data_IF_611012642233
#
_entry.id   IF_611012642233
#
_cell.length_a   1.000
_cell.length_b   1.000
_cell.length_c   1.000
_cell.angle_alpha   90.00
_cell.angle_beta   90.00
_cell.angle_gamma   90.00
#
_symmetry.space_group_name_H-M   'P 1'
#
loop_
_entity.id
_entity.type
_entity.pdbx_description
1 polymer ?
2 non-polymer ?
3 non-polymer ?
4 water ?
#
# COMPACT_ATOMS: atom_id res chain seq x y z
N UNK A 1 -17.52 -21.28 -13.40
CA UNK A 1 -16.08 -21.35 -15.40
C UNK A 1 -15.10 -20.45 -14.64
N UNK A 2 -14.19 -19.82 -15.39
CA UNK A 2 -13.20 -18.90 -14.83
C UNK A 2 -13.64 -17.47 -15.07
N UNK A 3 -13.65 -16.63 -14.02
CA UNK A 3 -13.97 -15.21 -14.22
C UNK A 3 -12.93 -14.52 -15.12
N UNK A 4 -13.31 -13.39 -15.71
CA UNK A 4 -12.36 -12.61 -16.50
C UNK A 4 -11.21 -12.15 -15.61
N UNK A 5 -9.99 -12.23 -16.14
CA UNK A 5 -8.83 -11.63 -15.50
C UNK A 5 -7.84 -11.11 -16.56
N UNK A 6 -7.03 -10.09 -16.20
CA UNK A 6 -6.04 -9.53 -17.11
C UNK A 6 -4.93 -10.52 -17.48
N UNK A 7 -4.55 -10.53 -18.75
CA UNK A 7 -3.52 -11.42 -19.27
C UNK A 7 -2.23 -10.66 -19.58
N UNK A 8 -2.35 -9.35 -19.69
CA UNK A 8 -1.20 -8.46 -19.91
C UNK A 8 -1.40 -7.15 -19.13
N UNK A 9 -0.33 -6.37 -18.99
CA UNK A 9 -0.38 -5.15 -18.19
C UNK A 9 -1.44 -4.16 -18.68
N UNK A 10 -1.63 -4.05 -20.00
CA UNK A 10 -2.61 -3.12 -20.57
C UNK A 10 -4.06 -3.52 -20.30
N UNK A 11 -4.30 -4.79 -19.96
CA UNK A 11 -5.65 -5.25 -19.65
C UNK A 11 -6.20 -4.61 -18.37
N UNK A 12 -5.33 -4.03 -17.55
CA UNK A 12 -5.78 -3.34 -16.34
C UNK A 12 -6.59 -2.09 -16.68
N UNK A 13 -6.47 -1.61 -17.91
CA UNK A 13 -7.35 -0.55 -18.43
C UNK A 13 -8.83 -0.91 -18.29
N UNK A 14 -9.14 -2.19 -18.37
CA UNK A 14 -10.54 -2.64 -18.39
C UNK A 14 -11.19 -2.81 -17.02
N UNK A 15 -10.43 -2.64 -15.94
CA UNK A 15 -11.00 -2.76 -14.60
C UNK A 15 -10.66 -1.60 -13.66
N UNK A 16 -9.53 -0.95 -13.90
CA UNK A 16 -9.02 0.12 -13.02
C UNK A 16 -9.98 1.31 -12.88
N UNK A 17 -11.03 1.32 -13.68
CA UNK A 17 -12.07 2.36 -13.63
C UNK A 17 -13.36 1.92 -12.95
N UNK A 18 -13.38 0.69 -12.43
CA UNK A 18 -14.55 0.15 -11.72
C UNK A 18 -14.51 0.49 -10.23
N UNK A 35 -16.05 19.45 2.51
CA UNK A 35 -16.84 20.67 2.36
C UNK A 35 -17.55 20.74 1.02
N UNK A 36 -16.92 21.39 0.04
CA UNK A 36 -17.44 21.51 -1.32
C UNK A 36 -16.30 21.82 -2.29
N UNK A 37 -15.36 22.65 -1.83
CA UNK A 37 -14.09 22.86 -2.53
C UNK A 37 -13.31 21.54 -2.53
N UNK A 38 -13.40 20.81 -1.40
CA UNK A 38 -12.81 19.48 -1.29
C UNK A 38 -13.43 18.49 -2.27
N UNK A 39 -14.74 18.61 -2.50
CA UNK A 39 -15.46 17.73 -3.42
C UNK A 39 -15.07 17.93 -4.87
N UNK A 40 -14.92 19.19 -5.29
CA UNK A 40 -14.47 19.52 -6.64
C UNK A 40 -13.02 19.10 -6.88
N UNK A 41 -12.21 19.18 -5.82
CA UNK A 41 -10.81 18.78 -5.88
C UNK A 41 -10.67 17.26 -6.00
N UNK A 42 -11.52 16.53 -5.28
CA UNK A 42 -11.53 15.08 -5.36
C UNK A 42 -12.00 14.60 -6.73
N UNK A 43 -12.90 15.38 -7.33
CA UNK A 43 -13.43 15.08 -8.67
C UNK A 43 -12.34 15.29 -9.71
N UNK A 44 -11.52 16.31 -9.49
CA UNK A 44 -10.34 16.58 -10.31
C UNK A 44 -9.42 15.38 -10.34
N UNK A 45 -9.07 14.85 -9.16
CA UNK A 45 -8.21 13.66 -9.05
C UNK A 45 -8.87 12.41 -9.63
N UNK A 46 -10.15 12.22 -9.36
CA UNK A 46 -10.88 11.06 -9.88
C UNK A 46 -10.88 11.03 -11.41
N UNK A 47 -11.07 12.20 -12.02
CA UNK A 47 -11.04 12.30 -13.48
C UNK A 47 -9.66 11.98 -14.07
N UNK A 48 -8.60 12.40 -13.39
CA UNK A 48 -7.23 12.09 -13.85
C UNK A 48 -7.02 10.58 -13.91
N UNK A 49 -7.49 9.88 -12.89
CA UNK A 49 -7.40 8.43 -12.83
C UNK A 49 -8.23 7.77 -13.93
N UNK A 50 -9.46 8.22 -14.10
CA UNK A 50 -10.41 7.63 -15.06
C UNK A 50 -9.93 7.77 -16.52
N UNK A 51 -9.35 8.92 -16.81
CA UNK A 51 -8.84 9.21 -18.15
C UNK A 51 -7.51 8.53 -18.47
N UNK A 52 -6.82 8.07 -17.42
CA UNK A 52 -5.53 7.39 -17.59
C UNK A 52 -5.65 6.07 -18.36
N UNK A 53 -4.72 5.86 -19.29
CA UNK A 53 -4.58 4.58 -20.00
C UNK A 53 -3.14 4.10 -19.96
N UNK A 54 -2.93 2.80 -19.76
CA UNK A 54 -1.58 2.25 -19.77
C UNK A 54 -0.77 2.78 -20.96
N UNK A 55 0.46 3.21 -20.67
CA UNK A 55 1.34 3.81 -21.67
C UNK A 55 1.49 5.31 -21.45
N UNK A 56 0.46 5.92 -20.88
CA UNK A 56 0.48 7.34 -20.54
C UNK A 56 1.50 7.60 -19.44
N UNK A 57 2.24 8.72 -19.53
CA UNK A 57 2.87 9.16 -18.28
C UNK A 57 1.77 9.54 -17.29
N UNK A 58 1.99 9.32 -16.00
CA UNK A 58 0.97 9.63 -15.01
C UNK A 58 0.94 11.15 -14.84
N UNK A 59 -0.23 11.79 -15.06
CA UNK A 59 -0.35 13.25 -14.94
C UNK A 59 0.26 13.79 -13.65
N UNK A 60 1.14 14.78 -13.78
CA UNK A 60 1.73 15.43 -12.62
C UNK A 60 0.80 16.50 -12.09
N UNK A 61 0.73 16.62 -10.77
CA UNK A 61 -0.27 17.48 -10.14
C UNK A 61 0.41 18.61 -9.38
N UNK A 62 -0.08 19.83 -9.61
CA UNK A 62 0.30 20.98 -8.80
C UNK A 62 -0.58 20.97 -7.54
N UNK A 63 0.01 20.52 -6.44
CA UNK A 63 -0.72 20.42 -5.17
C UNK A 63 -0.86 21.79 -4.53
N UNK A 64 -1.97 21.99 -3.83
CA UNK A 64 -2.27 23.26 -3.17
C UNK A 64 -1.41 23.46 -1.92
N UNK A 65 -1.37 24.69 -1.42
CA UNK A 65 -0.59 25.01 -0.23
C UNK A 65 -1.09 24.23 0.98
N UNK A 66 -2.41 24.07 1.09
CA UNK A 66 -3.03 23.29 2.16
C UNK A 66 -2.66 21.81 2.05
N UNK A 67 -2.70 21.28 0.83
CA UNK A 67 -2.33 19.89 0.59
C UNK A 67 -0.88 19.63 0.99
N UNK A 68 0.03 20.50 0.58
CA UNK A 68 1.45 20.37 0.92
C UNK A 68 1.68 20.48 2.44
N UNK A 69 0.97 21.39 3.09
CA UNK A 69 1.02 21.53 4.54
C UNK A 69 0.60 20.24 5.25
N UNK A 70 -0.46 19.59 4.76
CA UNK A 70 -0.94 18.33 5.34
C UNK A 70 0.13 17.24 5.19
N UNK A 71 0.66 17.12 3.98
CA UNK A 71 1.78 16.22 3.70
C UNK A 71 2.95 16.45 4.66
N UNK A 72 3.32 17.72 4.81
CA UNK A 72 4.43 18.13 5.67
C UNK A 72 4.30 17.65 7.11
N UNK A 73 3.10 17.82 7.68
CA UNK A 73 2.80 17.35 9.03
C UNK A 73 2.98 15.84 9.12
N UNK A 74 2.34 15.13 8.18
CA UNK A 74 2.43 13.68 8.08
C UNK A 74 3.90 13.25 7.94
N UNK A 75 4.60 13.84 6.98
CA UNK A 75 6.01 13.52 6.71
C UNK A 75 6.90 13.78 7.93
N UNK A 76 6.77 14.97 8.52
CA UNK A 76 7.61 15.35 9.65
C UNK A 76 7.41 14.43 10.87
N UNK A 77 6.17 14.16 11.24
CA UNK A 77 5.88 13.33 12.41
C UNK A 77 6.21 11.85 12.22
N UNK A 78 5.90 11.30 11.05
CA UNK A 78 6.23 9.91 10.76
C UNK A 78 7.74 9.64 10.72
N UNK A 79 8.50 10.58 10.16
CA UNK A 79 9.96 10.42 10.11
C UNK A 79 10.64 10.39 11.49
N UNK A 80 9.97 10.97 12.49
CA UNK A 80 10.43 10.86 13.88
C UNK A 80 10.25 9.44 14.41
N UNK A 81 9.25 8.73 13.87
CA UNK A 81 8.88 7.40 14.36
C UNK A 81 9.61 6.28 13.65
N UNK A 82 9.77 6.41 12.33
CA UNK A 82 10.38 5.37 11.50
C UNK A 82 11.66 4.70 12.06
N UNK A 83 12.66 5.50 12.51
CA UNK A 83 13.91 4.89 12.98
C UNK A 83 13.72 3.84 14.07
N UNK A 84 12.73 4.02 14.95
CA UNK A 84 12.44 3.08 16.04
C UNK A 84 11.29 2.11 15.74
N UNK A 85 10.52 2.38 14.69
CA UNK A 85 9.28 1.65 14.42
C UNK A 85 9.29 0.82 13.14
N UNK A 86 9.89 1.36 12.08
CA UNK A 86 9.84 0.71 10.78
C UNK A 86 10.87 -0.43 10.64
N UNK A 87 10.53 -1.44 9.84
CA UNK A 87 11.45 -2.54 9.56
C UNK A 87 12.69 -2.03 8.81
N UNK A 88 13.76 -2.81 8.86
CA UNK A 88 15.04 -2.38 8.27
C UNK A 88 14.95 -2.12 6.76
N UNK A 89 14.16 -2.92 6.05
CA UNK A 89 14.02 -2.79 4.61
C UNK A 89 13.40 -1.45 4.23
N UNK A 90 12.39 -1.04 5.00
CA UNK A 90 11.75 0.26 4.82
C UNK A 90 12.78 1.38 4.99
N UNK A 91 13.51 1.33 6.09
CA UNK A 91 14.51 2.33 6.41
C UNK A 91 15.64 2.38 5.39
N UNK A 92 15.96 1.23 4.79
CA UNK A 92 17.00 1.14 3.77
C UNK A 92 16.62 1.92 2.50
N UNK A 93 15.34 1.84 2.11
CA UNK A 93 14.88 2.46 0.86
C UNK A 93 14.40 3.91 0.99
N UNK A 94 14.02 4.31 2.19
CA UNK A 94 13.48 5.66 2.40
C UNK A 94 14.41 6.82 1.95
N UNK A 95 15.72 6.74 2.25
CA UNK A 95 16.64 7.80 1.81
C UNK A 95 16.83 7.91 0.29
N UNK A 96 16.74 6.79 -0.42
CA UNK A 96 16.81 6.79 -1.88
C UNK A 96 15.68 7.61 -2.50
N UNK A 97 14.50 7.52 -1.87
CA UNK A 97 13.31 8.26 -2.31
C UNK A 97 13.41 9.75 -2.02
N UNK A 98 14.08 10.12 -0.94
CA UNK A 98 14.40 11.52 -0.68
C UNK A 98 15.35 12.06 -1.77
N UNK A 99 16.36 11.27 -2.10
CA UNK A 99 17.36 11.64 -3.08
C UNK A 99 16.81 11.77 -4.52
N UNK A 100 15.99 10.79 -4.94
CA UNK A 100 15.60 10.67 -6.34
C UNK A 100 14.16 11.08 -6.69
N UNK A 101 13.27 11.06 -5.69
CA UNK A 101 11.84 11.28 -5.94
C UNK A 101 11.24 12.52 -5.27
N UNK A 102 12.10 13.32 -4.61
CA UNK A 102 11.67 14.58 -4.01
C UNK A 102 10.86 14.49 -2.73
N UNK A 103 11.09 13.42 -1.95
CA UNK A 103 10.46 13.27 -0.65
C UNK A 103 11.04 14.31 0.30
N UNK A 104 10.29 15.39 0.51
CA UNK A 104 10.65 16.47 1.45
C UNK A 104 9.39 16.95 2.14
N UNK A 105 9.54 17.58 3.32
CA UNK A 105 8.41 18.16 4.05
C UNK A 105 7.62 19.16 3.21
N UNK A 106 8.32 19.90 2.34
CA UNK A 106 7.69 20.96 1.54
C UNK A 106 7.31 20.55 0.11
N UNK A 107 7.39 19.26 -0.19
CA UNK A 107 7.11 18.77 -1.53
C UNK A 107 6.43 17.40 -1.53
N UNK A 108 5.31 17.29 -2.23
CA UNK A 108 4.62 16.01 -2.40
C UNK A 108 5.16 15.33 -3.65
N UNK A 109 5.78 14.14 -3.49
CA UNK A 109 6.30 13.39 -4.64
C UNK A 109 5.22 13.09 -5.68
N UNK A 110 5.64 13.00 -6.94
CA UNK A 110 4.74 12.70 -8.04
C UNK A 110 4.71 11.19 -8.34
N UNK A 111 3.52 10.70 -8.62
CA UNK A 111 3.32 9.29 -8.96
C UNK A 111 4.18 8.84 -10.13
N UNK A 112 4.30 9.67 -11.18
CA UNK A 112 5.18 9.36 -12.32
C UNK A 112 6.65 9.13 -11.91
N UNK A 113 7.19 10.02 -11.08
CA UNK A 113 8.57 9.89 -10.57
C UNK A 113 8.76 8.61 -9.78
N UNK A 114 7.86 8.33 -8.85
CA UNK A 114 7.99 7.13 -8.01
C UNK A 114 7.76 5.85 -8.84
N UNK A 115 6.86 5.91 -9.81
CA UNK A 115 6.67 4.78 -10.71
C UNK A 115 7.95 4.45 -11.47
N UNK A 116 8.59 5.47 -12.05
CA UNK A 116 9.85 5.27 -12.77
C UNK A 116 10.97 4.77 -11.86
N UNK A 117 10.99 5.26 -10.62
CA UNK A 117 11.96 4.80 -9.62
C UNK A 117 11.75 3.30 -9.33
N UNK A 118 10.49 2.89 -9.18
CA UNK A 118 10.17 1.50 -8.86
C UNK A 118 10.46 0.57 -10.04
N UNK A 119 10.19 1.06 -11.25
CA UNK A 119 10.41 0.26 -12.45
C UNK A 119 11.86 -0.20 -12.55
N UNK A 120 12.80 0.69 -12.20
CA UNK A 120 14.22 0.31 -12.26
C UNK A 120 14.66 -0.59 -11.10
N UNK A 121 14.00 -0.45 -9.94
CA UNK A 121 14.41 -1.17 -8.73
C UNK A 121 13.86 -2.60 -8.67
N UNK A 122 12.55 -2.75 -8.89
CA UNK A 122 11.88 -4.05 -8.75
C UNK A 122 10.95 -4.42 -9.91
N UNK A 123 10.86 -3.54 -10.90
CA UNK A 123 9.89 -3.73 -11.98
C UNK A 123 8.47 -3.34 -11.60
N UNK A 124 8.28 -2.84 -10.38
CA UNK A 124 6.97 -2.34 -10.00
C UNK A 124 6.68 -1.03 -10.72
N UNK A 125 5.41 -0.79 -10.99
CA UNK A 125 4.98 0.47 -11.56
C UNK A 125 3.69 0.90 -10.89
N UNK A 126 3.31 2.14 -11.17
CA UNK A 126 2.12 2.70 -10.55
C UNK A 126 1.09 3.04 -11.61
N UNK A 127 -0.17 2.90 -11.23
CA UNK A 127 -1.29 3.32 -12.03
C UNK A 127 -2.22 4.14 -11.12
N UNK A 128 -2.57 5.37 -11.53
CA UNK A 128 -3.48 6.19 -10.73
C UNK A 128 -4.87 5.55 -10.66
N UNK A 129 -5.49 5.62 -9.49
CA UNK A 129 -6.81 5.02 -9.27
C UNK A 129 -7.78 6.02 -8.62
N UNK A 130 -9.02 6.02 -9.10
CA UNK A 130 -10.00 7.03 -8.71
C UNK A 130 -10.51 6.84 -7.28
N UNK A 131 -10.57 5.59 -6.84
CA UNK A 131 -11.00 5.24 -5.50
C UNK A 131 -10.72 3.79 -5.20
N UNK A 132 -11.58 3.17 -4.40
CA UNK A 132 -11.45 1.75 -4.04
C UNK A 132 -11.76 0.85 -5.22
N UNK A 133 -10.88 -0.10 -5.50
CA UNK A 133 -11.16 -1.19 -6.44
C UNK A 133 -11.58 -2.42 -5.67
N UNK A 134 -12.29 -3.34 -6.32
CA UNK A 134 -12.59 -4.63 -5.73
C UNK A 134 -11.27 -5.34 -5.44
N UNK A 135 -11.23 -6.14 -4.36
CA UNK A 135 -10.04 -6.90 -4.04
C UNK A 135 -9.52 -7.69 -5.24
N UNK A 136 -10.44 -8.27 -6.01
CA UNK A 136 -10.05 -9.04 -7.19
C UNK A 136 -9.28 -8.17 -8.17
N UNK A 137 -9.82 -6.98 -8.47
CA UNK A 137 -9.18 -6.08 -9.43
C UNK A 137 -7.86 -5.53 -8.88
N UNK A 138 -7.86 -5.10 -7.61
CA UNK A 138 -6.64 -4.61 -6.99
C UNK A 138 -5.50 -5.66 -7.02
N UNK A 139 -5.82 -6.88 -6.58
CA UNK A 139 -4.85 -7.96 -6.57
C UNK A 139 -4.40 -8.36 -7.97
N UNK A 140 -5.30 -8.32 -8.95
CA UNK A 140 -4.92 -8.61 -10.34
C UNK A 140 -3.77 -7.72 -10.83
N UNK A 141 -3.76 -6.46 -10.40
CA UNK A 141 -2.70 -5.52 -10.77
C UNK A 141 -1.34 -5.96 -10.25
N UNK A 142 -1.32 -6.44 -9.01
CA UNK A 142 -0.10 -6.91 -8.38
C UNK A 142 0.56 -8.05 -9.15
N UNK A 143 -0.26 -8.88 -9.80
CA UNK A 143 0.25 -9.95 -10.65
C UNK A 143 1.19 -9.45 -11.74
N UNK A 144 0.99 -8.21 -12.19
CA UNK A 144 1.84 -7.59 -13.21
C UNK A 144 2.76 -6.54 -12.62
N UNK A 145 2.91 -6.58 -11.30
CA UNK A 145 3.72 -5.62 -10.55
C UNK A 145 3.22 -4.20 -10.77
N UNK A 146 1.90 -4.07 -10.80
CA UNK A 146 1.25 -2.78 -10.90
C UNK A 146 0.50 -2.52 -9.62
N UNK A 147 0.83 -1.39 -8.99
CA UNK A 147 0.17 -0.98 -7.79
C UNK A 147 -0.76 0.21 -8.09
N UNK A 148 -2.04 0.04 -7.82
CA UNK A 148 -3.02 1.12 -8.03
C UNK A 148 -2.93 2.10 -6.87
N UNK A 149 -2.58 3.35 -7.18
CA UNK A 149 -2.34 4.39 -6.16
C UNK A 149 -3.30 5.57 -6.27
N UNK A 150 -3.82 6.00 -5.14
CA UNK A 150 -4.61 7.23 -5.10
C UNK A 150 -3.67 8.43 -5.22
N UNK A 151 -4.20 9.53 -5.71
CA UNK A 151 -3.41 10.71 -6.00
C UNK A 151 -3.77 11.91 -5.12
N UNK A 152 -4.96 11.88 -4.53
CA UNK A 152 -5.46 12.97 -3.67
C UNK A 152 -4.82 12.93 -2.28
N UNK A 153 -5.00 14.01 -1.52
CA UNK A 153 -4.44 14.12 -0.18
C UNK A 153 -5.54 14.07 0.89
N UNK A 154 -5.23 13.39 2.00
CA UNK A 154 -5.96 13.47 3.27
C UNK A 154 -6.65 14.81 3.48
N UNK A 155 -7.90 14.77 3.94
CA UNK A 155 -8.52 15.99 4.46
C UNK A 155 -7.66 16.55 5.59
N UNK A 156 -7.43 17.86 5.54
CA UNK A 156 -6.48 18.54 6.44
C UNK A 156 -6.83 18.46 7.93
N UNK A 157 -8.08 18.08 8.22
CA UNK A 157 -8.58 18.07 9.60
C UNK A 157 -8.02 16.93 10.45
N UNK A 158 -7.61 15.84 9.83
CA UNK A 158 -6.97 14.74 10.55
C UNK A 158 -5.78 14.15 9.79
N UNK A 159 -4.58 14.70 10.02
CA UNK A 159 -3.38 14.17 9.37
C UNK A 159 -2.92 12.84 10.00
N UNK A 160 -3.33 12.58 11.23
CA UNK A 160 -2.81 11.46 12.01
C UNK A 160 -3.42 10.12 11.62
N UNK A 161 -4.67 10.15 11.16
CA UNK A 161 -5.37 8.97 10.70
C UNK A 161 -6.46 9.33 9.69
N UNK A 162 -6.63 8.46 8.70
CA UNK A 162 -7.71 8.62 7.73
C UNK A 162 -8.27 7.23 7.37
N UNK A 163 -9.62 7.08 7.36
CA UNK A 163 -10.22 5.77 7.08
C UNK A 163 -10.06 5.32 5.64
N UNK A 164 -9.74 6.24 4.74
CA UNK A 164 -9.53 5.90 3.33
C UNK A 164 -8.08 6.15 2.91
N UNK A 165 -7.58 5.35 1.95
CA UNK A 165 -6.20 5.55 1.49
C UNK A 165 -6.08 6.84 0.67
N UNK A 166 -5.04 7.61 0.93
CA UNK A 166 -4.74 8.81 0.16
C UNK A 166 -3.34 8.67 -0.42
N UNK A 167 -2.85 9.70 -1.09
CA UNK A 167 -1.53 9.62 -1.71
C UNK A 167 -0.40 9.55 -0.67
N UNK A 168 -0.60 10.18 0.49
CA UNK A 168 0.36 10.09 1.59
C UNK A 168 0.59 8.63 1.96
N UNK A 169 -0.49 7.88 2.12
CA UNK A 169 -0.45 6.45 2.37
C UNK A 169 0.30 5.66 1.31
N UNK A 170 0.02 5.93 0.04
CA UNK A 170 0.70 5.21 -1.04
C UNK A 170 2.20 5.50 -1.01
N UNK A 171 2.54 6.78 -0.85
CA UNK A 171 3.91 7.24 -1.00
C UNK A 171 4.79 6.92 0.21
N UNK A 172 4.24 7.11 1.41
CA UNK A 172 5.02 6.84 2.62
C UNK A 172 4.83 5.43 3.16
N UNK A 173 3.67 4.85 2.92
CA UNK A 173 3.38 3.49 3.38
C UNK A 173 3.87 2.40 2.44
N UNK A 174 3.47 2.48 1.17
CA UNK A 174 3.74 1.40 0.21
C UNK A 174 5.07 1.48 -0.53
N UNK A 175 5.38 2.64 -1.08
CA UNK A 175 6.48 2.78 -2.04
C UNK A 175 7.85 2.27 -1.54
N UNK A 176 8.27 2.65 -0.31
CA UNK A 176 9.60 2.18 0.15
C UNK A 176 9.76 0.66 0.21
N UNK A 177 8.66 -0.06 0.44
CA UNK A 177 8.74 -1.52 0.46
C UNK A 177 8.59 -2.17 -0.91
N UNK A 178 7.83 -1.53 -1.79
CA UNK A 178 7.73 -1.99 -3.19
C UNK A 178 9.09 -1.91 -3.90
N UNK A 179 9.99 -1.08 -3.35
CA UNK A 179 11.34 -0.91 -3.85
C UNK A 179 12.28 -2.03 -3.39
N UNK A 180 11.77 -2.91 -2.53
CA UNK A 180 12.56 -4.04 -2.00
C UNK A 180 12.22 -5.34 -2.75
N UNK A 181 13.21 -5.94 -3.44
CA UNK A 181 12.98 -7.17 -4.22
C UNK A 181 12.20 -8.29 -3.50
N UNK A 182 12.55 -8.59 -2.25
CA UNK A 182 11.86 -9.69 -1.54
C UNK A 182 10.39 -9.37 -1.31
N UNK A 183 10.11 -8.11 -0.98
CA UNK A 183 8.75 -7.67 -0.74
C UNK A 183 7.94 -7.60 -2.03
N UNK A 184 8.57 -7.14 -3.10
CA UNK A 184 7.91 -7.06 -4.41
C UNK A 184 7.51 -8.44 -4.93
N UNK A 185 8.37 -9.41 -4.70
CA UNK A 185 8.08 -10.81 -5.05
C UNK A 185 6.89 -11.34 -4.25
N UNK A 186 6.91 -11.07 -2.94
CA UNK A 186 5.84 -11.49 -2.04
C UNK A 186 4.51 -10.92 -2.51
N UNK A 187 4.51 -9.63 -2.82
CA UNK A 187 3.30 -8.94 -3.28
C UNK A 187 2.79 -9.51 -4.61
N UNK A 188 3.67 -9.64 -5.59
CA UNK A 188 3.26 -10.15 -6.91
C UNK A 188 2.66 -11.55 -6.78
N UNK A 189 3.23 -12.36 -5.89
CA UNK A 189 2.77 -13.74 -5.74
C UNK A 189 1.35 -13.85 -5.18
N UNK A 190 0.97 -12.91 -4.33
CA UNK A 190 -0.42 -12.79 -3.90
C UNK A 190 -1.28 -12.51 -5.13
N UNK A 191 -0.86 -11.53 -5.93
CA UNK A 191 -1.59 -11.17 -7.16
C UNK A 191 -1.73 -12.34 -8.11
N UNK A 192 -0.62 -13.00 -8.40
CA UNK A 192 -0.61 -14.13 -9.33
C UNK A 192 -1.56 -15.24 -8.88
N UNK A 193 -1.56 -15.50 -7.57
CA UNK A 193 -2.44 -16.53 -7.00
C UNK A 193 -3.93 -16.19 -7.14
N UNK A 194 -4.24 -14.89 -7.15
CA UNK A 194 -5.62 -14.42 -7.22
C UNK A 194 -6.23 -14.53 -8.62
N UNK A 195 -5.38 -14.54 -9.64
CA UNK A 195 -5.84 -14.49 -11.03
C UNK A 195 -6.77 -15.64 -11.41
N UNK A 196 -8.04 -15.31 -11.65
CA UNK A 196 -9.05 -16.29 -12.06
C UNK A 196 -9.52 -17.19 -10.93
N UNK A 197 -9.09 -16.88 -9.71
CA UNK A 197 -9.43 -17.67 -8.53
C UNK A 197 -10.90 -17.50 -8.12
N UNK A 198 -11.38 -18.44 -7.32
CA UNK A 198 -12.73 -18.39 -6.78
C UNK A 198 -12.92 -17.15 -5.90
N UNK A 199 -14.18 -16.78 -5.70
CA UNK A 199 -14.58 -15.70 -4.81
C UNK A 199 -14.02 -15.93 -3.40
N UNK A 200 -14.12 -17.17 -2.94
CA UNK A 200 -13.61 -17.59 -1.64
C UNK A 200 -12.09 -17.46 -1.53
N UNK A 201 -11.39 -17.87 -2.59
CA UNK A 201 -9.93 -17.78 -2.64
C UNK A 201 -9.43 -16.33 -2.67
N UNK A 202 -10.13 -15.48 -3.42
CA UNK A 202 -9.79 -14.05 -3.50
C UNK A 202 -9.94 -13.37 -2.14
N UNK A 203 -11.03 -13.67 -1.43
CA UNK A 203 -11.27 -13.06 -0.12
C UNK A 203 -10.18 -13.44 0.87
N UNK A 204 -9.76 -14.71 0.84
CA UNK A 204 -8.70 -15.20 1.73
C UNK A 204 -7.34 -14.58 1.42
N UNK A 205 -7.05 -14.46 0.12
CA UNK A 205 -5.82 -13.80 -0.34
C UNK A 205 -5.84 -12.31 0.01
N UNK A 206 -6.99 -11.66 -0.17
CA UNK A 206 -7.14 -10.23 0.15
C UNK A 206 -6.97 -9.97 1.65
N UNK A 207 -7.47 -10.88 2.48
CA UNK A 207 -7.29 -10.77 3.93
C UNK A 207 -5.82 -10.97 4.33
N UNK A 208 -5.15 -11.94 3.73
CA UNK A 208 -3.72 -12.16 3.97
C UNK A 208 -2.90 -10.92 3.56
N UNK A 209 -3.23 -10.37 2.40
CA UNK A 209 -2.64 -9.12 1.92
C UNK A 209 -2.84 -7.98 2.93
N UNK A 210 -4.07 -7.85 3.42
CA UNK A 210 -4.45 -6.78 4.35
C UNK A 210 -3.61 -6.86 5.63
N UNK A 211 -3.47 -8.06 6.16
CA UNK A 211 -2.76 -8.25 7.42
C UNK A 211 -1.24 -8.45 7.27
N UNK A 212 -0.73 -8.29 6.05
CA UNK A 212 0.71 -8.25 5.83
C UNK A 212 1.09 -6.90 5.21
N UNK A 213 0.81 -6.76 3.92
CA UNK A 213 1.15 -5.54 3.15
C UNK A 213 0.56 -4.27 3.76
N UNK A 214 -0.69 -4.32 4.23
CA UNK A 214 -1.31 -3.13 4.80
C UNK A 214 -1.07 -2.91 6.30
N UNK A 215 -1.12 -3.98 7.11
CA UNK A 215 -1.10 -3.83 8.57
C UNK A 215 -0.16 -4.80 9.30
N UNK A 216 0.81 -5.32 8.57
CA UNK A 216 1.73 -6.32 9.09
C UNK A 216 2.81 -5.80 10.01
N UNK A 217 3.18 -6.63 10.98
CA UNK A 217 4.34 -6.43 11.81
C UNK A 217 5.34 -7.55 11.49
N UNK A 218 6.60 -7.33 11.81
CA UNK A 218 7.61 -8.37 11.65
C UNK A 218 8.54 -8.35 12.84
N UNK A 219 9.15 -9.50 13.13
CA UNK A 219 10.15 -9.60 14.19
C UNK A 219 11.54 -9.50 13.59
N UNK A 220 12.29 -8.47 14.00
CA UNK A 220 13.65 -8.29 13.52
C UNK A 220 14.64 -8.12 14.66
N UNK A 221 15.64 -9.00 14.69
CA UNK A 221 16.62 -9.07 15.77
C UNK A 221 15.92 -9.13 17.14
N UNK A 222 14.82 -9.88 17.20
CA UNK A 222 14.05 -10.06 18.43
C UNK A 222 13.00 -9.01 18.74
N UNK A 223 13.08 -7.87 18.05
CA UNK A 223 12.19 -6.74 18.31
C UNK A 223 11.05 -6.67 17.28
N UNK A 224 9.91 -6.15 17.69
CA UNK A 224 8.78 -5.93 16.79
C UNK A 224 8.99 -4.66 15.97
N UNK A 225 8.87 -4.81 14.65
CA UNK A 225 8.90 -3.67 13.75
C UNK A 225 7.68 -3.74 12.84
N UNK A 226 7.40 -2.64 12.14
CA UNK A 226 6.24 -2.62 11.27
C UNK A 226 6.60 -2.48 9.78
N UNK A 227 5.87 -3.24 8.96
CA UNK A 227 6.04 -3.16 7.52
C UNK A 227 4.72 -2.85 6.82
N UNK A 228 3.62 -2.91 7.58
CA UNK A 228 2.29 -2.58 7.05
C UNK A 228 2.16 -1.13 6.63
N UNK A 229 1.81 -0.91 5.36
CA UNK A 229 1.70 0.43 4.80
C UNK A 229 0.66 1.30 5.49
N UNK A 230 -0.45 0.69 5.92
CA UNK A 230 -1.53 1.39 6.62
C UNK A 230 -1.10 1.88 7.99
N UNK A 231 -0.13 1.18 8.58
CA UNK A 231 0.49 1.61 9.83
C UNK A 231 1.55 2.69 9.56
N UNK A 232 2.34 2.50 8.51
CA UNK A 232 3.45 3.39 8.21
C UNK A 232 3.04 4.79 7.75
N UNK A 233 1.77 4.95 7.37
CA UNK A 233 1.25 6.25 6.93
C UNK A 233 0.34 6.95 7.97
N UNK A 234 0.12 6.30 9.11
CA UNK A 234 -0.72 6.85 10.18
C UNK A 234 0.11 7.10 11.43
N UNK A 235 0.36 8.38 11.71
CA UNK A 235 1.07 8.78 12.92
C UNK A 235 0.51 8.05 14.14
N UNK A 236 -0.81 8.08 14.30
CA UNK A 236 -1.47 7.53 15.49
C UNK A 236 -1.44 6.01 15.58
N UNK A 237 -1.78 5.30 14.50
CA UNK A 237 -1.78 3.83 14.55
C UNK A 237 -0.38 3.22 14.60
N UNK A 238 0.61 3.87 13.98
CA UNK A 238 1.99 3.41 14.03
C UNK A 238 2.49 3.32 15.48
N UNK A 239 2.20 4.37 16.26
CA UNK A 239 2.55 4.40 17.69
C UNK A 239 1.78 3.31 18.44
N UNK A 240 0.48 3.22 18.16
CA UNK A 240 -0.38 2.24 18.82
C UNK A 240 0.08 0.81 18.61
N UNK A 241 0.43 0.48 17.35
CA UNK A 241 0.84 -0.87 16.98
C UNK A 241 1.98 -1.43 17.83
N UNK A 242 2.95 -0.59 18.19
CA UNK A 242 4.11 -1.02 18.96
C UNK A 242 4.13 -0.52 20.42
N UNK A 243 2.98 -0.10 20.94
CA UNK A 243 2.90 0.67 22.20
C UNK A 243 3.35 0.05 23.55
N UNK A 244 3.03 -1.21 23.86
CA UNK A 244 2.18 -2.11 23.09
C UNK A 244 0.93 -2.44 23.87
N UNK A 245 -0.16 -1.76 23.53
CA UNK A 245 -1.47 -1.99 24.11
C UNK A 245 -2.38 -2.72 23.13
N UNK A 246 -1.78 -3.26 22.07
CA UNK A 246 -2.52 -3.95 21.02
C UNK A 246 -2.22 -5.46 21.04
N UNK A 247 -3.17 -6.26 20.57
CA UNK A 247 -3.01 -7.70 20.49
C UNK A 247 -2.24 -8.08 19.23
N UNK A 248 -1.26 -8.97 19.41
CA UNK A 248 -0.42 -9.44 18.31
C UNK A 248 -0.41 -10.97 18.27
N UNK A 249 -0.63 -11.53 17.08
CA UNK A 249 -0.63 -12.97 16.87
C UNK A 249 0.39 -13.33 15.79
N UNK A 250 0.85 -14.60 15.76
CA UNK A 250 1.78 -14.96 14.68
C UNK A 250 1.05 -14.97 13.34
N UNK A 251 1.76 -14.60 12.27
CA UNK A 251 1.18 -14.68 10.93
C UNK A 251 1.08 -16.13 10.48
N UNK A 252 -0.16 -16.55 10.21
CA UNK A 252 -0.45 -17.92 9.82
C UNK A 252 -1.67 -17.85 8.90
N UNK A 253 -1.44 -18.01 7.59
CA UNK A 253 -2.48 -17.75 6.58
C UNK A 253 -3.83 -18.41 6.87
N UNK A 254 -3.83 -19.69 7.25
CA UNK A 254 -5.08 -20.40 7.53
C UNK A 254 -5.88 -19.80 8.70
N UNK A 255 -5.20 -19.16 9.64
CA UNK A 255 -5.87 -18.41 10.71
C UNK A 255 -6.11 -16.95 10.31
N UNK A 256 -5.09 -16.31 9.74
CA UNK A 256 -5.12 -14.89 9.41
C UNK A 256 -6.23 -14.53 8.41
N UNK A 257 -6.47 -15.41 7.43
CA UNK A 257 -7.48 -15.15 6.39
C UNK A 257 -8.92 -15.04 6.91
N UNK A 258 -9.18 -15.58 8.10
CA UNK A 258 -10.50 -15.53 8.70
C UNK A 258 -10.74 -14.24 9.49
N UNK A 259 -9.66 -13.53 9.79
CA UNK A 259 -9.74 -12.30 10.57
C UNK A 259 -10.48 -11.19 9.82
N UNK A 260 -11.38 -10.50 10.52
CA UNK A 260 -12.13 -9.40 9.94
C UNK A 260 -11.23 -8.18 9.71
N UNK A 261 -11.28 -7.64 8.49
CA UNK A 261 -10.55 -6.42 8.14
C UNK A 261 -11.36 -5.20 8.56
N UNK A 262 -10.81 -4.39 9.44
CA UNK A 262 -11.51 -3.23 9.97
C UNK A 262 -11.20 -1.94 9.20
N UNK A 263 -12.25 -1.16 8.96
CA UNK A 263 -12.15 0.17 8.38
C UNK A 263 -12.80 1.17 9.34
N UNK A 264 -12.34 2.42 9.29
CA UNK A 264 -12.86 3.49 10.17
C UNK A 264 -12.16 3.53 11.53
N UNK A 265 -11.54 2.41 11.92
CA UNK A 265 -10.84 2.31 13.21
C UNK A 265 -9.45 1.68 13.08
N UNK A 266 -8.64 1.81 14.14
CA UNK A 266 -7.45 0.99 14.32
C UNK A 266 -7.84 -0.49 14.21
N UNK A 267 -6.90 -1.34 13.83
CA UNK A 267 -7.16 -2.78 13.84
C UNK A 267 -7.24 -3.32 15.27
N UNK A 268 -7.93 -4.45 15.43
CA UNK A 268 -8.07 -5.10 16.74
C UNK A 268 -6.97 -6.14 16.99
N UNK A 269 -6.33 -6.59 15.92
CA UNK A 269 -5.21 -7.51 16.01
C UNK A 269 -4.21 -7.22 14.89
N UNK A 270 -2.93 -7.36 15.20
CA UNK A 270 -1.86 -7.29 14.22
C UNK A 270 -1.14 -8.63 14.17
N UNK A 271 -0.83 -9.07 12.95
CA UNK A 271 -0.10 -10.32 12.75
C UNK A 271 1.39 -10.10 12.50
N UNK A 272 2.20 -10.93 13.14
CA UNK A 272 3.66 -10.83 13.11
C UNK A 272 4.27 -11.87 12.18
N UNK A 273 4.98 -11.42 11.16
CA UNK A 273 5.72 -12.28 10.25
C UNK A 273 7.18 -12.36 10.69
N UNK A 274 7.84 -13.46 10.37
CA UNK A 274 9.26 -13.66 10.71
C UNK A 274 10.17 -12.84 9.80
N UNK A 275 9.85 -12.86 8.51
CA UNK A 275 10.58 -12.11 7.49
C UNK A 275 9.72 -12.12 6.24
N UNK A 276 10.09 -11.31 5.25
CA UNK A 276 9.42 -11.32 3.95
C UNK A 276 9.62 -12.67 3.26
N UNK A 277 10.81 -13.24 3.44
CA UNK A 277 11.10 -14.58 2.90
C UNK A 277 10.15 -15.62 3.49
N UNK A 278 9.98 -15.60 4.82
CA UNK A 278 9.12 -16.56 5.50
C UNK A 278 7.64 -16.39 5.16
N UNK A 279 7.19 -15.14 5.13
CA UNK A 279 5.80 -14.82 4.81
C UNK A 279 5.44 -15.37 3.42
N UNK A 280 6.37 -15.19 2.49
CA UNK A 280 6.24 -15.71 1.13
C UNK A 280 6.12 -17.23 1.10
N UNK A 281 6.93 -17.91 1.91
CA UNK A 281 6.91 -19.37 1.98
C UNK A 281 5.60 -19.90 2.59
N UNK A 282 5.13 -19.23 3.63
CA UNK A 282 3.83 -19.57 4.24
C UNK A 282 2.68 -19.33 3.25
N UNK A 283 2.76 -18.25 2.49
CA UNK A 283 1.75 -17.97 1.47
C UNK A 283 1.76 -19.00 0.34
N UNK A 284 2.95 -19.44 -0.05
CA UNK A 284 3.10 -20.47 -1.07
C UNK A 284 2.45 -21.79 -0.64
N UNK A 285 2.68 -22.19 0.61
CA UNK A 285 2.07 -23.44 1.09
C UNK A 285 0.56 -23.30 1.23
N UNK A 286 0.11 -22.11 1.61
CA UNK A 286 -1.31 -21.84 1.80
C UNK A 286 -2.11 -21.81 0.50
N UNK A 287 -1.55 -21.21 -0.54
CA UNK A 287 -2.27 -21.06 -1.82
C UNK A 287 -2.49 -22.40 -2.52
N UNK A 288 -1.62 -23.37 -2.23
CA UNK A 288 -1.81 -24.74 -2.69
C UNK A 288 -3.04 -25.38 -2.05
N UNK A 289 -3.34 -24.99 -0.82
CA UNK A 289 -4.48 -25.56 -0.08
C UNK A 289 -5.83 -25.00 -0.52
N UNK A 290 -5.83 -23.84 -1.18
CA UNK A 290 -7.09 -23.24 -1.66
C UNK A 290 -7.18 -23.22 -3.20
X LIG B 1 -2.60 0.53 0.99
X LIG C 1 -4.30 6.89 8.13
X LIG C 1 -3.75 6.15 7.26
X LIG C 1 -2.72 6.50 6.63
X LIG C 1 -4.36 4.82 6.95
X LIG C 1 -5.37 4.42 7.91
X LIG C 1 -4.98 4.97 5.57
X LIG C 1 -5.52 3.67 5.00
X LIG C 1 -6.89 3.53 4.82
X LIG C 1 -7.41 2.36 4.28
X LIG C 1 -4.66 2.64 4.64
X LIG C 1 -5.18 1.46 4.10
X LIG C 1 -6.56 1.32 3.93
X LIG C 1 -7.15 0.08 3.33
X LIG C 1 -8.47 -0.27 3.60
X LIG C 1 -6.42 -0.69 2.49
X LIG C 1 -6.94 -1.80 1.93
X LIG C 1 -6.19 -2.57 1.10
X LIG C 1 -8.23 -2.16 2.18
X LIG C 1 -8.99 -1.42 3.00
X LIG C 1 -10.30 -1.78 3.27
X LIG C 1 -10.80 -3.05 2.87
X LIG C 1 -11.61 -3.64 4.03
X LIG C 1 -10.91 -3.57 5.14
X LIG C 1 -12.71 -2.95 4.18
X LIG C 1 -11.88 -4.90 3.75
X LIG C 1 -11.62 -2.96 1.64
X LIG C 1 -12.30 -1.78 1.31
X LIG C 1 -13.07 -1.72 0.15
X LIG C 1 -11.73 -4.07 0.81
X LIG C 1 -12.51 -4.01 -0.35
X LIG C 1 -13.18 -2.84 -0.68
X LIG C 1 -14.01 -2.78 -1.93
X LIG C 1 -14.10 -1.61 -2.68
X LIG C 1 -14.71 -3.92 -2.36
X LIG C 1 -15.47 -3.87 -3.52
X LIG C 1 -16.14 -4.97 -3.93
X LIG C 1 -15.55 -2.69 -4.27
X LIG C 1 -14.86 -1.56 -3.85
#
# INVERSE_FOLDING_TARGET
SVPWFPKKISDLDHCANRVLMYGSELDADHPGFKDNVYRKRRKYFADLAMNYKHGDPIPKVEFTEEEIKTWGTVFRELNKLYPTHACREYLKNLPLLSKYCGYREDNIPQLEDVSNFLKERTGFSIRPVAGYLSPRDFLSGLAFRVFHCTQYVRHSSDPFYTPEPDTCHELLGHVPLLAEPSFAQFSQEIGLASLGASEEAVQKLATCYFFTVEFGLCKQDGQLRVFGAGLLSSISELKHALSGHAKVKPFDPKITCKQECLITTFQDVYFVSESFEDAKEKMREFTKTI
FE FE
ML0 O38 C36 O37 C34 N35 C33 C30 C29 C28 C31 C32 C27 C22 C21 N23 C24 N26 N25 C20 O16 C14 C15 F19 F18 F17 C11 C10 C9 C12 C13 C8 C3 C2 C4 C5 F7 C6 C1
#
